data_IF_421150087867
#
_entry.id   IF_421150087867
#
_cell.length_a   1.000
_cell.length_b   1.000
_cell.length_c   1.000
_cell.angle_alpha   90.00
_cell.angle_beta   90.00
_cell.angle_gamma   90.00
#
_symmetry.space_group_name_H-M   'P 1'
#
loop_
_entity.id
_entity.type
_entity.pdbx_description
1 polymer ?
#
# COMPACT_ATOMS: atom_id res chain seq x y z
N UNK A 1 30.77 -12.45 6.38
CA UNK A 1 29.57 -12.32 5.86
C UNK A 1 29.93 -10.98 4.50
N UNK A 2 30.16 -11.89 3.32
CA UNK A 2 30.35 -11.09 2.53
C UNK A 2 29.30 -10.75 1.68
N UNK A 3 29.39 -9.22 1.29
CA UNK A 3 28.28 -8.75 0.45
C UNK A 3 28.59 -8.93 -0.34
N UNK A 4 27.72 -9.83 -1.23
CA UNK A 4 28.58 -10.08 -3.20
C UNK A 4 27.54 -8.62 -3.58
N UNK A 5 28.34 -8.33 -3.79
CA UNK A 5 28.37 -6.55 -5.31
C UNK A 5 27.98 -6.80 -6.12
N UNK A 6 27.65 -8.21 -6.46
CA UNK A 6 28.00 -8.85 -8.08
C UNK A 6 26.24 -9.00 -8.58
N UNK A 7 25.17 -8.77 -7.75
CA UNK A 7 23.90 -9.23 -8.35
C UNK A 7 22.91 -7.78 -7.40
N UNK A 8 23.25 -6.98 -7.71
CA UNK A 8 22.44 -6.08 -6.89
C UNK A 8 21.63 -5.13 -7.99
N UNK A 9 20.40 -5.78 -8.74
CA UNK A 9 19.32 -5.44 -9.15
C UNK A 9 19.10 -4.30 -8.61
N UNK A 10 18.99 -2.51 -9.03
CA UNK A 10 18.47 -1.21 -8.04
C UNK A 10 17.40 -1.53 -8.00
N UNK A 11 16.86 -2.08 -6.75
CA UNK A 11 15.87 -2.51 -5.89
C UNK A 11 14.50 -0.84 -6.11
N UNK A 12 15.59 0.41 -5.61
CA UNK A 12 14.74 1.42 -5.93
C UNK A 12 14.70 1.86 -7.44
N UNK A 13 14.93 1.88 -8.32
CA UNK A 13 14.91 1.68 -9.94
C UNK A 13 13.85 0.68 -10.51
N UNK A 14 13.83 -0.59 -9.93
CA UNK A 14 12.72 -1.77 -9.98
C UNK A 14 11.44 -1.14 -9.13
N UNK A 15 11.52 -0.85 -8.04
CA UNK A 15 10.28 -0.16 -7.20
C UNK A 15 9.60 0.86 -7.66
N UNK A 16 10.50 2.19 -7.97
CA UNK A 16 9.41 2.91 -9.33
C UNK A 16 9.27 3.04 -10.08
N UNK A 17 10.09 1.96 -10.96
CA UNK A 17 9.12 1.53 -11.99
C UNK A 17 8.26 0.65 -12.11
N UNK A 18 8.03 -0.72 -11.49
CA UNK A 18 6.96 -1.10 -10.79
C UNK A 18 5.84 -0.18 -10.61
N UNK A 19 5.68 0.48 -9.13
CA UNK A 19 4.95 1.55 -9.05
C UNK A 19 4.35 2.66 -9.93
N UNK A 20 5.40 3.29 -10.69
CA UNK A 20 4.99 3.85 -11.30
C UNK A 20 4.09 3.19 -13.13
N UNK A 21 3.87 2.05 -13.41
CA UNK A 21 3.03 1.13 -13.95
C UNK A 21 1.68 0.96 -13.13
N UNK A 22 2.10 0.57 -12.04
CA UNK A 22 1.06 0.17 -10.81
C UNK A 22 -0.16 1.45 -10.64
N UNK A 23 0.16 2.60 -10.94
CA UNK A 23 -0.32 4.21 -10.91
C UNK A 23 -1.16 3.99 -12.07
N UNK A 24 0.13 3.92 -13.55
CA UNK A 24 -0.84 3.72 -14.44
C UNK A 24 -1.83 2.63 -14.69
N UNK A 25 -2.22 2.35 -13.90
CA UNK A 25 -3.86 0.92 -13.89
C UNK A 25 -2.87 -0.15 -14.70
N UNK A 26 -1.86 -0.24 -15.24
CA UNK A 26 -1.27 -1.03 -15.74
C UNK A 26 -1.05 -2.64 -15.02
N UNK A 27 -2.07 -3.49 -15.05
CA UNK A 27 -1.53 -4.78 -14.41
C UNK A 27 0.06 -5.78 -14.27
N UNK A 28 0.37 -5.83 -13.48
CA UNK A 28 2.11 -6.76 -13.46
C UNK A 28 2.03 -7.82 -12.61
N UNK A 29 2.17 -8.81 -12.85
CA UNK A 29 2.75 -10.08 -12.40
C UNK A 29 3.09 -9.68 -10.86
N UNK A 30 3.23 -11.14 -9.99
CA UNK A 30 3.91 -10.56 -9.01
C UNK A 30 5.25 -10.54 -8.58
N UNK A 31 5.60 -11.13 -10.00
CA UNK A 31 7.06 -11.00 -10.23
C UNK A 31 7.72 -9.88 -10.57
N UNK A 32 6.55 -8.55 -10.45
CA UNK A 32 7.80 -7.10 -10.61
C UNK A 32 7.97 -6.76 -9.35
N UNK A 33 6.76 -7.36 -8.51
CA UNK A 33 6.99 -6.83 -6.62
C UNK A 33 8.29 -7.73 -5.94
N UNK A 34 9.23 -7.83 -6.77
CA UNK A 34 10.44 -8.63 -5.71
C UNK A 34 11.75 -7.37 -5.57
N UNK A 35 11.17 -7.02 -4.11
CA UNK A 35 12.37 -6.44 -3.49
C UNK A 35 12.11 -6.49 -1.88
N UNK A 36 13.62 -5.92 -1.35
CA UNK A 36 13.72 -6.64 0.18
C UNK A 36 12.44 -5.67 1.15
N UNK A 37 12.07 -6.19 2.36
CA UNK A 37 10.88 -5.96 2.87
C UNK A 37 10.78 -4.48 3.52
N UNK A 38 12.21 -4.22 4.27
CA UNK A 38 12.55 -3.20 4.82
C UNK A 38 12.03 -1.70 3.58
N UNK A 39 12.63 -1.97 2.28
CA UNK A 39 11.88 -0.98 1.62
C UNK A 39 10.62 -0.76 1.34
N UNK A 40 9.62 -1.66 1.01
CA UNK A 40 8.31 -1.55 1.71
C UNK A 40 7.72 -0.93 2.61
N UNK A 41 8.46 -1.25 4.07
CA UNK A 41 7.97 -0.89 5.37
C UNK A 41 8.62 0.65 5.11
N UNK A 42 9.39 0.72 4.85
CA UNK A 42 10.22 2.37 4.97
C UNK A 42 9.04 3.32 3.86
N UNK A 43 8.70 2.72 2.73
CA UNK A 43 8.02 3.51 1.91
C UNK A 43 6.23 3.76 2.46
N UNK A 44 5.97 2.64 2.90
CA UNK A 44 4.66 2.85 3.66
C UNK A 44 4.47 3.93 4.97
N UNK A 45 5.65 3.37 6.01
CA UNK A 45 5.60 4.56 6.70
C UNK A 45 5.80 5.90 5.91
N UNK A 46 6.73 6.65 5.40
CA UNK A 46 6.55 7.97 4.63
C UNK A 46 5.25 8.13 3.87
N UNK A 47 4.46 7.44 3.44
CA UNK A 47 3.38 7.50 3.16
C UNK A 47 2.12 7.98 3.86
N UNK A 48 2.04 7.23 5.10
CA UNK A 48 1.37 7.52 6.21
C UNK A 48 1.70 8.44 7.05
N UNK A 49 2.91 8.94 7.20
CA UNK A 49 3.41 10.01 7.64
C UNK A 49 2.94 10.99 7.11
N UNK A 50 3.33 11.13 5.84
CA UNK A 50 2.81 12.11 4.66
C UNK A 50 1.14 12.53 4.76
N UNK A 51 0.61 12.03 4.85
CA UNK A 51 -0.85 11.44 4.25
C UNK A 51 -1.51 11.97 5.70
N UNK A 52 -1.31 11.56 7.04
CA UNK A 52 -1.50 12.03 8.43
C UNK A 52 -0.67 13.57 8.77
N UNK A 53 0.03 13.91 8.18
CA UNK A 53 0.98 15.23 8.09
C UNK A 53 0.12 16.53 9.28
N UNK A 54 -0.66 16.85 8.57
CA UNK A 54 -1.92 17.41 7.99
C UNK A 54 -2.45 17.37 9.70
N UNK A 55 -3.08 16.30 10.39
CA UNK A 55 -3.88 16.44 11.35
C UNK A 55 -3.63 16.19 12.44
N UNK A 56 -1.95 16.81 12.22
CA UNK A 56 -0.60 16.76 13.73
C UNK A 56 -0.37 17.95 14.04
N UNK A 57 -0.60 18.82 13.19
CA UNK A 57 -0.31 20.66 13.04
C UNK A 57 -1.00 21.03 14.22
N UNK A 58 -1.71 20.70 15.13
CA UNK A 58 -2.50 21.10 16.15
C UNK A 58 -2.50 19.81 17.50
N UNK A 59 -1.75 19.49 17.49
CA UNK A 59 -1.67 18.64 18.98
C UNK A 59 -0.26 18.94 19.83
N UNK A 60 0.72 19.29 19.11
CA UNK A 60 1.71 19.69 19.68
C UNK A 60 3.34 18.94 20.09
N UNK A 61 2.39 17.75 20.02
CA UNK A 61 3.48 16.42 20.45
C UNK A 61 3.63 15.34 19.26
N UNK A 62 4.85 16.16 17.95
CA UNK A 62 5.13 14.95 16.66
C UNK A 62 5.93 13.80 17.10
N UNK A 63 6.53 13.93 18.44
CA UNK A 63 6.99 12.72 19.13
C UNK A 63 5.61 11.25 19.20
N UNK A 64 5.24 11.38 19.94
CA UNK A 64 3.99 11.16 20.21
C UNK A 64 3.48 10.12 18.52
N UNK A 65 2.78 11.10 17.84
CA UNK A 65 2.89 10.82 16.81
C UNK A 65 2.93 10.19 15.83
N UNK A 66 4.91 10.53 15.54
CA UNK A 66 5.80 9.80 14.78
C UNK A 66 5.70 8.11 15.08
N UNK A 67 5.88 8.25 16.82
CA UNK A 67 5.69 6.89 17.01
C UNK A 67 4.29 5.45 17.31
N UNK A 68 2.81 6.22 16.78
CA UNK A 68 1.84 5.86 16.96
C UNK A 68 2.04 5.65 15.52
N UNK A 69 1.86 6.51 14.39
CA UNK A 69 2.15 6.48 13.42
C UNK A 69 2.87 5.04 12.57
N UNK A 70 3.80 4.84 13.36
CA UNK A 70 5.11 3.98 12.72
C UNK A 70 4.39 2.83 13.40
N UNK A 71 4.09 2.60 14.14
CA UNK A 71 3.33 1.20 15.18
C UNK A 71 1.57 0.62 14.38
N UNK A 72 1.10 1.82 14.05
CA UNK A 72 -0.50 1.95 13.38
C UNK A 72 0.05 0.68 11.84
N UNK A 73 0.90 1.60 11.02
CA UNK A 73 1.30 1.55 9.84
C UNK A 73 2.20 -0.29 10.23
N UNK A 74 3.05 -0.37 11.09
CA UNK A 74 3.28 -2.26 11.24
C UNK A 74 2.02 -2.98 11.32
N UNK A 75 1.02 -2.91 12.24
CA UNK A 75 0.05 -3.62 12.59
C UNK A 75 -0.91 -3.66 11.40
N UNK A 76 -1.38 -2.59 11.22
CA UNK A 76 -2.29 -2.48 9.39
C UNK A 76 -1.64 -3.11 8.47
N UNK A 77 -0.67 -2.81 7.59
CA UNK A 77 0.12 -2.94 6.73
C UNK A 77 0.49 -5.05 7.00
N UNK A 78 0.73 -5.25 8.41
CA UNK A 78 0.80 -6.90 8.68
C UNK A 78 -0.56 -7.28 8.83
N UNK A 79 -1.38 -6.87 9.04
CA UNK A 79 -2.82 -7.81 9.07
C UNK A 79 -3.76 -7.95 7.69
N UNK A 80 -3.44 -6.80 6.77
CA UNK A 80 -3.78 -6.54 5.28
C UNK A 80 -3.32 -7.05 4.30
N UNK A 81 -1.38 -7.41 4.67
CA UNK A 81 -0.89 -8.46 4.01
C UNK A 81 -1.23 -10.04 4.28
N UNK A 82 -1.15 -10.39 5.62
CA UNK A 82 -2.17 -11.47 5.80
C UNK A 82 -3.14 -11.64 5.36
N UNK A 83 -4.07 -11.20 5.04
CA UNK A 83 -5.48 -11.33 4.90
C UNK A 83 -5.62 -11.37 3.17
N UNK A 84 -4.80 -10.23 2.67
CA UNK A 84 -4.86 -10.56 1.28
C UNK A 84 -4.09 -11.71 0.67
N UNK A 85 -2.83 -12.02 1.37
CA UNK A 85 -1.88 -13.09 1.03
C UNK A 85 -3.04 -14.54 0.86
N UNK A 86 -4.09 -14.55 2.46
CA UNK A 86 -4.67 -15.53 2.54
C UNK A 86 -5.94 -15.74 1.18
N UNK A 87 -7.13 -14.26 1.59
CA UNK A 87 -7.77 -14.57 0.25
C UNK A 87 -7.52 -14.59 -1.10
N UNK A 88 -6.11 -13.95 -1.61
CA UNK A 88 -5.80 -13.98 -3.05
C UNK A 88 -5.11 -15.85 -3.13
N UNK A 89 -4.73 -16.75 -2.42
CA UNK A 89 -4.63 -17.98 -2.04
C UNK A 89 -6.16 -19.00 -2.33
N UNK A 90 -7.12 -18.71 -2.02
CA UNK A 90 -8.07 -19.46 -1.95
C UNK A 90 -8.81 -19.80 -3.15
N UNK A 91 -8.97 -20.75 -3.57
CA UNK A 91 -9.46 -21.54 -4.77
C UNK A 91 -8.59 -21.42 -6.09
N UNK A 92 -7.06 -21.92 -5.86
CA UNK A 92 -5.86 -22.08 -6.52
C UNK A 92 -5.72 -20.00 -7.35
N UNK A 93 -5.98 -19.56 -6.95
CA UNK A 93 -6.13 -18.46 -8.15
C UNK A 93 -4.59 -17.56 -7.85
N UNK A 94 -3.66 -17.87 -7.04
CA UNK A 94 -2.06 -17.82 -6.69
C UNK A 94 -1.49 -18.52 -6.02
N UNK A 95 -0.36 -18.86 -6.22
CA UNK A 95 0.27 -20.48 -5.71
C UNK A 95 1.45 -19.65 -4.82
N UNK A 96 0.67 -18.03 -4.20
CA UNK A 96 1.57 -17.91 -3.44
C UNK A 96 3.58 -17.48 -3.91
N UNK A 97 3.76 -17.41 -5.10
CA UNK A 97 4.93 -17.48 -5.73
C UNK A 97 5.54 -16.14 -6.16
N UNK A 98 6.37 -15.72 -6.43
CA UNK A 98 6.91 -14.36 -6.76
C UNK A 98 6.66 -12.85 -5.87
N UNK A 99 6.56 -12.04 -6.04
CA UNK A 99 6.70 -10.57 -4.71
C UNK A 99 5.85 -11.39 -3.41
N UNK A 100 5.87 -10.48 -3.09
CA UNK A 100 4.88 -10.36 -1.50
C UNK A 100 3.96 -9.75 -1.35
N UNK A 101 2.90 -9.75 -0.46
CA UNK A 101 1.96 -8.68 -0.77
C UNK A 101 1.83 -7.46 0.03
N UNK A 102 2.70 -7.39 0.61
CA UNK A 102 3.62 -6.53 1.61
C UNK A 102 4.49 -5.15 0.44
N UNK A 103 4.98 -5.94 -0.32
CA UNK A 103 5.78 -5.60 -1.55
C UNK A 103 4.62 -4.33 -2.84
N UNK A 104 3.31 -5.61 -3.26
CA UNK A 104 2.09 -4.56 -3.79
C UNK A 104 1.45 -3.80 -2.78
N UNK A 105 1.70 -3.99 -1.61
CA UNK A 105 0.57 -3.03 -0.78
C UNK A 105 1.39 -1.43 -0.81
N UNK A 106 2.90 -1.71 -0.47
CA UNK A 106 3.74 -0.40 -0.58
C UNK A 106 3.15 0.44 -1.88
N UNK A 107 3.96 -0.48 -3.04
CA UNK A 107 4.00 -0.21 -4.13
C UNK A 107 2.06 1.05 -4.68
N UNK A 108 1.41 0.65 -4.31
CA UNK A 108 0.15 0.93 -4.71
C UNK A 108 0.07 2.36 -3.41
N UNK A 109 0.75 1.80 -2.20
CA UNK A 109 -0.11 3.08 -1.27
C UNK A 109 0.71 4.65 -1.39
N UNK A 110 1.64 4.48 -2.39
CA UNK A 110 2.01 5.99 -3.18
C UNK A 110 0.53 6.42 -3.96
N UNK A 111 -0.25 5.77 -4.48
CA UNK A 111 -1.11 6.62 -4.88
C UNK A 111 -2.06 7.56 -3.27
N UNK A 112 -2.03 7.05 -2.46
CA UNK A 112 -2.58 7.67 -1.01
C UNK A 112 -1.90 9.10 -0.96
N UNK A 113 -0.56 9.52 -1.52
CA UNK A 113 -0.14 10.75 -1.52
C UNK A 113 -1.19 11.82 -2.21
N UNK A 114 -1.97 11.41 -3.11
CA UNK A 114 -2.83 12.58 -4.12
C UNK A 114 -4.05 12.71 -3.30
N UNK A 115 -4.74 11.92 -2.27
CA UNK A 115 -5.73 12.58 -1.39
C UNK A 115 -5.36 13.41 -0.20
N UNK A 116 -3.99 12.77 0.24
CA UNK A 116 -3.00 13.33 1.50
C UNK A 116 -2.67 14.71 0.81
N UNK A 117 -2.56 15.07 -0.50
CA UNK A 117 -2.01 16.69 -1.07
C UNK A 117 -3.17 17.14 -1.18
N UNK A 118 -4.31 16.82 -1.82
CA UNK A 118 -5.50 17.57 -2.08
C UNK A 118 -6.24 18.08 -1.06
N UNK A 119 -6.04 17.08 0.19
CA UNK A 119 -6.37 17.67 1.65
C UNK A 119 -6.33 18.85 1.68
N UNK A 120 -5.01 19.52 0.98
CA UNK A 120 -4.41 20.85 1.64
C UNK A 120 -5.14 22.04 0.30
N UNK A 121 -5.63 21.58 -0.23
CA UNK A 121 -6.51 22.25 -1.44
C UNK A 121 -7.87 22.30 -1.32
N UNK A 122 -8.59 23.89 -1.67
CA UNK A 122 -10.07 23.75 -1.04
C UNK A 122 -10.75 23.76 -2.69
N UNK A 123 -10.59 22.16 -2.87
CA UNK A 123 -11.13 21.78 -4.52
C UNK A 123 -11.91 20.37 -4.55
N UNK A 124 -13.18 20.96 -4.48
CA UNK A 124 -14.83 20.28 -3.75
C UNK A 124 -14.78 19.35 -5.06
N UNK A 125 -14.41 19.77 -6.08
CA UNK A 125 -15.22 18.62 -7.37
C UNK A 125 -14.22 17.61 -7.65
N UNK A 126 -12.99 17.92 -7.30
CA UNK A 126 -11.78 16.08 -7.79
C UNK A 126 -11.89 15.29 -6.40
N UNK A 127 -11.83 16.00 -5.46
CA UNK A 127 -11.82 15.38 -4.14
C UNK A 127 -12.15 13.49 -4.02
N UNK A 128 -14.06 12.94 -4.68
CA UNK A 128 -14.38 11.97 -4.68
C UNK A 128 -13.36 11.52 -5.47
N UNK A 129 -13.08 12.09 -6.89
CA UNK A 129 -12.42 10.77 -7.74
C UNK A 129 -11.19 10.83 -7.21
N UNK A 130 -10.33 11.30 -6.61
CA UNK A 130 -8.72 11.57 -6.30
C UNK A 130 -8.95 10.55 -4.84
N UNK A 131 -10.10 10.49 -3.80
CA UNK A 131 -10.14 9.73 -2.73
C UNK A 131 -10.29 8.17 -3.00
N UNK A 132 -10.92 7.54 -4.33
CA UNK A 132 -11.64 6.58 -4.87
C UNK A 132 -10.19 6.22 -5.98
N UNK A 133 -9.36 7.11 -6.44
CA UNK A 133 -8.17 6.23 -7.09
C UNK A 133 -7.49 5.71 -6.61
N UNK A 134 -6.67 5.37 -5.75
CA UNK A 134 -5.94 4.60 -4.08
C UNK A 134 -7.06 3.26 -4.14
N UNK A 135 -8.16 2.95 -4.15
CA UNK A 135 -8.44 1.67 -4.45
C UNK A 135 -8.37 0.75 -5.75
N UNK A 136 -8.85 1.73 -6.89
CA UNK A 136 -9.09 1.49 -8.39
C UNK A 136 -7.34 0.91 -8.68
N UNK A 137 -6.59 1.69 -7.78
CA UNK A 137 -4.83 1.22 -8.56
C UNK A 137 -4.93 0.33 -7.78
N UNK A 138 -5.24 -0.78 -6.17
CA UNK A 138 -5.57 -1.11 -5.69
C UNK A 138 -5.86 -2.85 -6.09
N UNK A 139 -7.36 -2.05 -6.90
CA UNK A 139 -7.96 -3.43 -7.24
C UNK A 139 -7.80 -4.00 -8.88
N UNK A 140 -6.52 -2.83 -9.54
CA UNK A 140 -5.99 -3.53 -10.44
C UNK A 140 -4.70 -3.88 -10.50
N UNK A 141 -4.20 -3.94 -9.22
CA UNK A 141 -2.70 -4.45 -9.52
C UNK A 141 -3.17 -6.14 -8.89
N UNK A 142 -4.25 -6.36 -7.91
CA UNK A 142 -4.75 -7.60 -7.70
C UNK A 142 -5.00 -8.59 -9.16
N UNK A 143 -5.89 -7.59 -9.98
CA UNK A 143 -6.57 -8.36 -10.73
C UNK A 143 -4.79 -8.97 -11.20
N UNK A 144 -3.56 -7.91 -11.44
CA UNK A 144 -2.45 -8.87 -11.99
C UNK A 144 -1.59 -10.15 -11.05
N UNK A 145 -2.05 -10.32 -10.10
CA UNK A 145 -1.68 -11.46 -9.20
C UNK A 145 -1.69 -12.38 -9.76
N UNK A 146 -3.01 -13.08 -11.24
CA UNK A 146 -3.37 -14.33 -10.99
C UNK A 146 -4.83 -14.10 -11.74
N UNK A 147 -5.19 -15.77 -11.97
CA UNK A 147 -6.38 -15.91 -12.09
C UNK A 147 -7.64 -15.03 -11.49
N UNK A 148 -7.93 -13.85 -11.39
CA UNK A 148 -8.21 -13.00 -10.04
C UNK A 148 -9.50 -12.21 -10.94
N UNK A 149 -10.38 -12.16 -10.88
CA UNK A 149 -11.66 -11.47 -11.52
C UNK A 149 -11.49 -9.92 -10.41
N UNK A 150 -12.46 -8.63 -11.91
CA UNK A 150 -12.56 -7.62 -10.48
C UNK A 150 -12.98 -7.59 -9.61
N UNK A 151 -14.02 -8.47 -9.64
CA UNK A 151 -15.18 -8.89 -8.23
C UNK A 151 -14.50 -8.88 -6.86
N UNK A 152 -13.40 -9.99 -7.37
CA UNK A 152 -12.52 -11.01 -6.15
C UNK A 152 -11.93 -9.81 -5.57
N UNK A 153 -11.18 -8.82 -6.60
CA UNK A 153 -9.89 -8.26 -6.00
C UNK A 153 -10.96 -7.13 -5.12
N UNK A 154 -12.00 -6.58 -5.75
CA UNK A 154 -12.77 -5.40 -4.79
C UNK A 154 -13.00 -6.06 -3.60
N UNK A 155 -13.60 -7.06 -3.61
CA UNK A 155 -14.11 -8.01 -2.36
C UNK A 155 -12.64 -7.78 -1.38
N UNK A 156 -11.87 -8.33 -1.85
CA UNK A 156 -10.30 -8.45 -0.94
C UNK A 156 -9.79 -7.04 -0.51
N UNK A 157 -10.26 -5.99 -1.50
CA UNK A 157 -9.62 -4.69 -0.64
C UNK A 157 -10.75 -4.11 0.55
N UNK A 158 -12.36 -4.77 0.12
CA UNK A 158 -13.32 -4.24 1.26
C UNK A 158 -12.79 -5.11 2.34
N UNK A 159 -12.12 -6.33 2.05
CA UNK A 159 -11.80 -6.74 3.41
C UNK A 159 -10.46 -6.53 4.59
N UNK A 160 -9.59 -6.22 3.61
CA UNK A 160 -8.73 -5.19 4.59
C UNK A 160 -8.93 -3.48 4.80
N UNK A 161 -10.19 -3.44 4.42
CA UNK A 161 -10.13 -1.85 4.46
C UNK A 161 -11.30 -1.83 5.71
N UNK A 162 -11.87 -2.46 6.19
CA UNK A 162 -12.74 -2.66 7.34
C UNK A 162 -11.95 -2.77 8.37
N UNK A 163 -10.74 -3.88 8.71
CA UNK A 163 -9.97 -3.54 10.25
C UNK A 163 -9.20 -1.97 10.25
N UNK A 164 -8.64 -2.07 9.60
CA UNK A 164 -8.07 -0.34 9.71
C UNK A 164 -8.66 0.94 9.98
N UNK A 165 -10.35 0.87 9.83
CA UNK A 165 -11.32 1.72 10.02
C UNK A 165 -11.78 1.35 11.42
N UNK A 166 -11.94 0.60 11.92
CA UNK A 166 -12.13 0.06 12.91
C UNK A 166 -11.35 0.48 14.56
N UNK A 167 -10.15 0.02 13.68
CA UNK A 167 -8.57 0.35 14.64
C UNK A 167 -8.54 1.90 15.03
N UNK A 168 -8.75 2.51 13.62
CA UNK A 168 -8.77 4.13 13.71
C UNK A 168 -9.77 4.66 14.62
N UNK A 169 -10.98 4.64 13.94
CA UNK A 169 -12.33 4.41 15.24
C UNK A 169 -12.09 4.47 16.85
N UNK A 170 -11.25 3.27 17.45
CA UNK A 170 -10.57 3.08 18.87
C UNK A 170 -9.54 4.10 19.20
N UNK A 171 -8.91 4.90 18.85
CA UNK A 171 -7.96 5.57 19.04
C UNK A 171 -7.90 7.18 18.93
N UNK A 172 -9.60 8.03 18.97
CA UNK A 172 -9.53 8.89 18.74
C UNK A 172 -10.19 9.18 20.07
#
# INVERSE_FOLDING_TARGET
>A
MSFDAAGQDNYLARFLHTTGQTLLLRTQSMHAYVWPAWLSWAVLMLVDLFVNAGVTANTGRIEIWVLRSVVTTFVVYSIAAHLLNWWMRRGERWDGTGGTMLNLLAATAVAELLPGAVQKFDWPVWVLAIWIYPMIVLIRALTGVGRVSVGYSLAGVLLITIPPVVIRSFGQ
#
